data_IF_973049490107
#
_entry.id   IF_973049490107
#
_cell.length_a   1.000
_cell.length_b   1.000
_cell.length_c   1.000
_cell.angle_alpha   90.00
_cell.angle_beta   90.00
_cell.angle_gamma   90.00
#
_symmetry.space_group_name_H-M   'P 1'
#
loop_
_entity.id
_entity.type
_entity.pdbx_description
1 polymer ?
#
# COMPACT_ATOMS: atom_id res chain seq x y z
N UNK A 1 -11.35 7.38 -3.89
CA UNK A 1 -10.87 6.76 -5.32
C UNK A 1 -11.34 4.98 -5.17
N UNK A 2 -11.98 5.29 -6.52
CA UNK A 2 -12.94 3.80 -6.53
C UNK A 2 -12.07 2.25 -6.83
N UNK A 3 -10.60 2.59 -7.02
CA UNK A 3 -9.73 1.23 -6.93
C UNK A 3 -8.49 1.75 -5.44
N UNK A 4 -8.47 1.93 -4.97
CA UNK A 4 -7.32 2.04 -3.62
C UNK A 4 -7.07 0.64 -3.60
N UNK A 5 -5.65 0.44 -3.61
CA UNK A 5 -4.46 -0.25 -3.48
C UNK A 5 -4.46 -0.18 -2.16
N UNK A 6 -4.11 -1.81 -1.60
CA UNK A 6 -3.79 -2.30 -0.22
C UNK A 6 -2.23 -2.43 -0.33
N UNK A 7 -1.74 -1.73 0.80
CA UNK A 7 -0.02 -1.44 1.11
C UNK A 7 0.33 -2.21 2.30
N UNK A 8 1.32 -2.60 2.55
CA UNK A 8 1.85 -3.00 3.41
C UNK A 8 2.16 -2.38 4.60
N UNK A 9 1.72 -2.31 6.09
CA UNK A 9 1.73 -1.67 7.02
C UNK A 9 3.05 -1.81 7.64
N UNK A 10 3.78 -2.96 7.15
CA UNK A 10 5.02 -3.32 8.39
C UNK A 10 6.00 -4.08 6.87
N UNK A 11 6.97 -4.49 7.51
CA UNK A 11 8.12 -4.98 6.63
C UNK A 11 7.96 -6.33 7.05
N UNK A 12 7.99 -7.64 6.48
CA UNK A 12 8.01 -9.09 6.61
C UNK A 12 7.53 -9.55 5.26
N UNK A 13 7.59 -10.99 5.53
CA UNK A 13 6.87 -11.92 4.91
C UNK A 13 5.61 -12.34 4.65
N UNK A 14 5.50 -12.26 3.40
CA UNK A 14 3.31 -12.38 2.90
C UNK A 14 3.40 -14.10 3.49
N UNK A 15 2.09 -14.50 4.21
CA UNK A 15 1.13 -15.54 4.43
C UNK A 15 0.05 -15.61 3.37
N UNK A 16 -0.68 -16.42 3.03
CA UNK A 16 -2.28 -16.54 2.79
C UNK A 16 -2.34 -17.35 3.58
N UNK A 17 -3.43 -16.82 4.52
CA UNK A 17 -4.80 -17.74 5.18
C UNK A 17 -5.69 -18.03 4.32
N UNK A 18 -6.81 -19.02 5.38
CA UNK A 18 -7.84 -19.23 4.87
C UNK A 18 -8.54 -18.00 3.87
N UNK A 19 -9.12 -18.36 3.14
CA UNK A 19 -9.58 -17.04 2.20
C UNK A 19 -11.50 -17.56 2.59
N UNK A 20 -11.72 -16.42 2.69
CA UNK A 20 -13.38 -16.14 3.43
C UNK A 20 -14.15 -16.14 1.75
N UNK A 21 -15.70 -16.02 1.96
CA UNK A 21 -16.16 -16.29 0.90
C UNK A 21 -16.21 -15.36 -0.08
N UNK A 22 -15.50 -14.05 -0.17
CA UNK A 22 -15.55 -13.47 -0.94
C UNK A 22 -13.55 -12.55 -0.75
N UNK A 23 -13.41 -13.14 0.10
CA UNK A 23 -12.17 -12.12 0.00
C UNK A 23 -11.26 -13.34 0.30
N UNK A 24 -10.01 -12.50 -0.06
CA UNK A 24 -8.81 -13.42 0.49
C UNK A 24 -7.56 -12.72 1.92
N UNK A 25 -7.49 -13.66 2.34
CA UNK A 25 -6.65 -13.12 3.68
C UNK A 25 -5.07 -13.29 3.45
N UNK A 26 -4.89 -12.17 3.36
CA UNK A 26 -3.30 -11.86 3.07
C UNK A 26 -2.46 -11.40 4.80
N UNK A 27 -1.67 -12.39 5.44
CA UNK A 27 -0.56 -11.84 6.59
C UNK A 27 0.45 -11.46 6.73
N UNK A 28 0.94 -10.20 6.85
CA UNK A 28 2.56 -10.52 6.50
C UNK A 28 2.96 -10.53 7.75
N UNK A 29 3.76 -11.60 8.50
CA UNK A 29 4.56 -11.84 9.28
C UNK A 29 6.19 -11.03 9.57
N UNK A 30 6.11 -10.30 10.46
CA UNK A 30 7.27 -9.50 10.60
C UNK A 30 8.77 -10.51 11.47
N UNK A 31 9.92 -10.06 11.54
CA UNK A 31 11.13 -11.42 12.02
C UNK A 31 10.87 -10.85 14.00
N UNK A 32 10.04 -9.64 14.17
CA UNK A 32 10.37 -9.32 15.90
C UNK A 32 8.61 -10.25 16.40
N UNK A 33 8.37 -11.00 15.85
CA UNK A 33 6.94 -11.78 15.56
C UNK A 33 5.54 -10.46 15.55
N UNK A 34 5.73 -9.64 15.28
CA UNK A 34 4.25 -8.56 14.38
C UNK A 34 3.81 -9.53 13.65
N UNK A 35 2.84 -9.36 13.47
CA UNK A 35 1.64 -9.66 12.26
C UNK A 35 0.79 -8.70 11.77
N UNK A 36 0.68 -7.95 10.77
CA UNK A 36 -0.57 -7.59 10.30
C UNK A 36 -1.24 -8.03 9.15
N UNK A 37 -2.99 -8.81 9.31
CA UNK A 37 -3.81 -8.62 8.89
C UNK A 37 -4.03 -8.41 7.72
N UNK A 38 -4.37 -8.54 6.18
CA UNK A 38 -5.08 -8.00 4.94
C UNK A 38 -6.25 -8.58 4.32
N UNK A 39 -7.20 -8.16 4.54
CA UNK A 39 -8.86 -8.70 3.99
C UNK A 39 -8.80 -8.23 2.30
N UNK A 40 -8.51 -8.73 1.31
CA UNK A 40 -8.50 -7.95 0.22
C UNK A 40 -10.03 -8.26 -0.56
N UNK A 41 -10.44 -8.24 -1.54
CA UNK A 41 -11.22 -8.41 -2.39
C UNK A 41 -10.87 -9.88 -3.87
N UNK A 42 -11.63 -10.65 -3.36
CA UNK A 42 -10.96 -11.69 -4.83
C UNK A 42 -10.88 -10.83 -6.33
N UNK A 43 -12.22 -9.89 -6.43
CA UNK A 43 -12.32 -9.05 -7.74
C UNK A 43 -10.96 -8.18 -7.65
N UNK A 44 -9.77 -7.94 -7.11
CA UNK A 44 -8.93 -7.23 -7.05
C UNK A 44 -7.93 -7.93 -7.39
N UNK A 45 -6.33 -7.35 -8.23
CA UNK A 45 -5.38 -7.97 -7.98
C UNK A 45 -4.11 -8.15 -7.23
N UNK A 46 -3.58 -9.52 -7.30
CA UNK A 46 -2.74 -9.39 -5.72
C UNK A 46 -1.38 -9.85 -6.53
N UNK A 47 -0.50 -8.77 -6.35
CA UNK A 47 0.72 -8.56 -7.07
C UNK A 47 1.57 -9.56 -6.01
N UNK A 48 1.16 -9.66 -4.73
CA UNK A 48 2.46 -10.26 -4.44
C UNK A 48 2.19 -12.10 -3.87
N UNK A 49 3.04 -12.23 -3.60
CA UNK A 49 3.34 -14.32 -3.59
C UNK A 49 3.03 -14.33 -2.06
N UNK A 50 3.21 -15.84 -1.95
CA UNK A 50 3.18 -16.28 -0.66
C UNK A 50 4.93 -16.97 -0.24
N UNK A 51 5.37 -16.61 0.46
CA UNK A 51 6.54 -16.58 0.86
C UNK A 51 7.39 -15.35 0.30
N UNK A 52 7.09 -14.66 0.02
CA UNK A 52 7.55 -13.26 -0.43
C UNK A 52 7.78 -12.47 0.39
N UNK A 53 9.25 -11.87 0.32
CA UNK A 53 9.45 -10.58 1.76
C UNK A 53 8.82 -9.12 0.79
N UNK A 54 8.29 -8.59 1.60
CA UNK A 54 8.04 -7.23 1.09
C UNK A 54 8.20 -5.83 2.56
N UNK A 55 8.56 -4.81 1.74
CA UNK A 55 8.17 -3.43 2.43
C UNK A 55 7.43 -3.22 3.38
N UNK A 56 7.45 -2.24 4.26
CA UNK A 56 6.53 -1.17 4.74
C UNK A 56 6.00 -0.69 3.44
N UNK A 57 4.88 -0.33 2.98
CA UNK A 57 4.93 0.64 2.16
C UNK A 57 4.48 0.33 0.38
N UNK A 58 4.79 -1.00 0.53
CA UNK A 58 4.90 -1.95 -1.06
C UNK A 58 3.58 -2.39 -1.01
N UNK A 59 3.36 -2.24 -2.16
CA UNK A 59 1.35 -2.31 -2.54
C UNK A 59 1.02 -4.05 -3.09
N UNK A 60 0.38 -4.58 -2.13
CA UNK A 60 0.14 -5.48 -1.94
C UNK A 60 -1.36 -6.22 -3.59
N UNK A 61 -2.15 -4.97 -3.90
CA UNK A 61 -2.29 -5.45 -4.81
C UNK A 61 -2.61 -4.07 -5.65
N UNK A 62 -3.08 -4.13 -7.02
CA UNK A 62 -3.27 -3.07 -8.02
C UNK A 62 -3.86 -2.11 -7.60
N UNK A 63 -4.12 -1.07 -8.21
CA UNK A 63 -4.63 0.26 -7.84
C UNK A 63 -3.55 1.75 -7.44
N UNK A 64 -4.76 2.57 -7.00
CA UNK A 64 -4.25 3.75 -6.51
C UNK A 64 -4.08 3.68 -5.22
N UNK A 65 -3.01 4.17 -4.65
CA UNK A 65 -2.72 4.27 -3.24
C UNK A 65 -3.52 5.43 -2.90
N UNK A 66 -3.98 5.06 -1.59
CA UNK A 66 -5.07 6.22 -1.06
C UNK A 66 -3.71 7.12 -0.14
N UNK A 67 -4.16 8.39 -0.33
CA UNK A 67 -3.15 9.87 0.45
C UNK A 67 -3.45 9.61 1.79
N UNK A 68 -4.83 8.83 2.42
CA UNK A 68 -5.03 8.81 3.45
C UNK A 68 -4.42 7.44 4.30
N UNK A 69 -4.43 6.24 3.32
CA UNK A 69 -4.33 5.10 4.35
C UNK A 69 -2.16 5.10 4.49
N UNK A 70 -1.66 5.95 3.23
CA UNK A 70 -0.45 6.08 3.83
C UNK A 70 0.14 7.40 4.62
N UNK A 71 -0.85 8.36 5.54
CA UNK A 71 -0.80 8.98 6.45
C UNK A 71 -1.00 8.20 7.88
N UNK A 72 -2.30 7.14 7.33
CA UNK A 72 -2.34 6.63 8.90
C UNK A 72 -1.26 5.53 9.11
N UNK A 73 -0.52 4.82 7.96
CA UNK A 73 0.69 4.02 8.32
C UNK A 73 2.00 4.48 8.41
N UNK A 74 2.35 5.43 7.59
CA UNK A 74 4.15 6.10 7.65
C UNK A 74 3.55 7.13 8.64
N UNK A 75 3.02 7.26 9.53
CA UNK A 75 2.81 9.04 10.48
C UNK A 75 3.08 10.11 9.94
N UNK A 76 3.01 11.22 10.99
CA UNK A 76 3.45 12.64 10.86
C UNK A 76 4.87 13.09 9.84
N UNK A 77 5.48 12.23 10.23
CA UNK A 77 6.97 12.46 9.36
C UNK A 77 6.93 11.85 7.76
N UNK A 78 6.08 11.73 7.24
CA UNK A 78 6.03 11.09 5.73
C UNK A 78 4.90 12.40 5.36
N UNK A 79 4.14 13.05 5.58
CA UNK A 79 3.57 13.90 5.09
C UNK A 79 4.13 14.60 4.67
N UNK A 80 5.48 15.32 4.49
CA UNK A 80 6.53 16.13 4.09
C UNK A 80 6.94 15.80 2.77
N UNK A 81 7.39 14.44 2.87
CA UNK A 81 8.18 13.98 1.22
C UNK A 81 6.89 13.67 0.19
N UNK A 82 5.48 13.49 0.67
CA UNK A 82 4.20 13.50 -0.60
C UNK A 82 3.77 14.77 -0.58
N UNK A 83 3.71 15.50 -0.12
CA UNK A 83 3.10 17.01 -0.26
C UNK A 83 3.72 17.21 -1.57
N UNK A 84 5.34 17.78 -1.08
CA UNK A 84 5.92 17.79 -2.18
C UNK A 84 6.16 17.13 -3.57
N UNK A 85 5.37 15.84 -3.44
CA UNK A 85 5.74 14.99 -4.72
C UNK A 85 3.98 15.33 -5.61
N UNK A 86 2.94 15.26 -4.82
CA UNK A 86 1.68 15.58 -5.10
C UNK A 86 1.43 17.36 -6.02
N UNK A 87 2.02 17.96 -5.13
CA UNK A 87 2.44 19.55 -6.25
C UNK A 87 3.37 19.37 -7.39
N UNK A 88 4.21 18.35 -7.42
CA UNK A 88 5.06 18.12 -8.98
C UNK A 88 4.00 17.54 -10.22
N UNK A 89 2.82 17.00 -9.60
CA UNK A 89 1.91 16.22 -10.44
C UNK A 89 0.70 17.33 -11.06
N UNK A 90 0.50 18.33 -10.44
CA UNK A 90 -0.59 19.26 -10.56
C UNK A 90 0.12 19.97 -11.56
N UNK A 91 1.51 20.25 -11.53
CA UNK A 91 1.86 21.79 -12.72
C UNK A 91 2.77 21.09 -13.68
N UNK A 92 2.59 19.77 -13.99
CA UNK A 92 2.19 19.36 -15.52
C UNK A 92 1.11 19.83 -16.99
N UNK A 93 -0.23 19.74 -15.61
CA UNK A 93 -1.19 20.20 -16.16
C UNK A 93 -1.15 20.92 -17.11
N UNK A 94 -0.34 22.47 -17.23
CA UNK A 94 -0.83 23.43 -17.94
C UNK A 94 0.57 24.44 -17.53
N UNK A 95 1.18 24.53 -18.56
CA UNK A 95 2.82 24.56 -19.17
C UNK A 95 2.80 26.05 -18.27
N UNK A 96 3.64 25.99 -17.32
CA UNK A 96 4.70 26.72 -16.11
C UNK A 96 5.81 26.22 -16.23
N UNK A 97 6.87 26.43 -17.22
CA UNK A 97 8.44 26.45 -16.62
C UNK A 97 8.46 27.65 -15.29
N UNK A 98 9.00 26.91 -14.49
CA UNK A 98 9.33 28.03 -13.46
C UNK A 98 11.09 27.99 -12.97
N UNK A 99 11.77 29.30 -13.70
CA UNK A 99 13.23 29.68 -13.43
C UNK A 99 13.29 30.06 -12.07
#
# INVERSE_FOLDING_TARGET
>A
PKNAAVIAEIDGVVRFDKPLRSKERIIIQAEDGTSAEYLIDKSKHIQVRDGEFIHAGEKLTDGVVSSHDVLKILGEKALHYYLISEIQQVYRGQGVVIS
#
